data_IF_461752170743
#
_entry.id   IF_461752170743
#
_cell.length_a   1.000
_cell.length_b   1.000
_cell.length_c   1.000
_cell.angle_alpha   90.00
_cell.angle_beta   90.00
_cell.angle_gamma   90.00
#
_symmetry.space_group_name_H-M   'P 1'
#
loop_
_entity.id
_entity.type
_entity.pdbx_description
1 polymer ?
#
# COMPACT_ATOMS: atom_id res chain seq x y z
N UNK A 1 3.69 -5.69 5.96
CA UNK A 1 4.55 -5.43 4.35
C UNK A 1 6.01 -5.81 4.88
N UNK A 2 6.62 -4.72 5.03
CA UNK A 2 8.32 -4.76 5.16
C UNK A 2 9.19 -5.94 5.30
N UNK A 3 8.50 -6.69 6.28
CA UNK A 3 9.63 -7.94 6.78
C UNK A 3 9.17 -8.84 5.41
N UNK A 4 8.34 -8.63 4.20
CA UNK A 4 8.18 -9.62 2.85
C UNK A 4 9.54 -10.35 2.15
N UNK A 5 9.77 -10.87 1.63
CA UNK A 5 11.07 -11.84 1.49
C UNK A 5 11.54 -11.01 -0.18
N UNK A 6 10.16 -9.90 -0.86
CA UNK A 6 9.87 -8.98 -2.18
C UNK A 6 10.77 -8.16 -1.93
N UNK A 7 11.02 -7.61 -0.56
CA UNK A 7 11.89 -6.53 -0.60
C UNK A 7 13.55 -7.19 -0.12
N UNK A 8 13.82 -8.23 -0.43
CA UNK A 8 15.01 -8.33 0.44
C UNK A 8 16.39 -7.83 -0.54
N UNK A 9 15.86 -7.21 -1.77
CA UNK A 9 17.23 -6.66 -2.67
C UNK A 9 17.47 -4.99 -1.71
N UNK A 10 16.30 -4.55 -1.80
CA UNK A 10 15.59 -3.30 -0.80
C UNK A 10 16.79 -2.99 0.15
N UNK A 11 16.57 -4.21 1.30
CA UNK A 11 17.34 -4.47 2.72
C UNK A 11 18.43 -4.66 2.53
N UNK A 12 19.19 -5.49 1.36
CA UNK A 12 20.38 -5.16 1.35
C UNK A 12 21.10 -3.85 1.19
N UNK A 13 20.39 -3.39 0.10
CA UNK A 13 20.84 -2.02 -0.49
C UNK A 13 20.90 -1.48 1.28
N UNK A 14 20.04 -0.81 2.12
CA UNK A 14 19.64 -0.33 2.57
C UNK A 14 20.00 -0.62 4.66
N UNK A 15 20.91 -2.06 4.90
CA UNK A 15 21.29 -2.28 5.63
C UNK A 15 20.74 -2.09 7.02
N UNK A 16 20.87 -1.39 7.71
CA UNK A 16 20.24 -1.12 9.33
C UNK A 16 19.56 0.18 8.90
N UNK A 17 19.66 0.71 7.76
CA UNK A 17 18.52 1.84 7.71
C UNK A 17 17.27 1.59 6.92
N UNK A 18 17.51 0.45 6.69
CA UNK A 18 16.26 -0.44 5.85
C UNK A 18 14.49 0.18 6.38
N UNK A 19 14.63 -0.24 7.84
CA UNK A 19 13.57 -0.24 7.90
C UNK A 19 12.76 0.97 8.24
N UNK A 20 13.45 2.72 8.91
CA UNK A 20 13.51 3.94 9.11
C UNK A 20 13.17 4.42 7.40
N UNK A 21 14.02 3.77 6.27
CA UNK A 21 13.83 4.32 5.14
C UNK A 21 12.45 3.73 4.63
N UNK A 22 11.91 2.33 4.86
CA UNK A 22 11.10 1.94 4.25
C UNK A 22 9.76 2.54 4.63
N UNK A 23 9.98 2.63 6.13
CA UNK A 23 8.59 3.55 6.90
C UNK A 23 8.78 4.93 6.51
N UNK A 24 9.75 5.78 6.21
CA UNK A 24 9.42 7.20 5.96
C UNK A 24 8.77 7.23 4.46
N UNK A 25 8.35 6.38 3.65
CA UNK A 25 8.00 6.07 2.15
C UNK A 25 6.79 5.72 2.05
N UNK A 26 6.09 5.03 3.67
CA UNK A 26 4.74 4.02 3.32
C UNK A 26 3.67 4.92 4.24
N UNK A 27 2.84 5.11 3.43
CA UNK A 27 1.27 6.28 4.05
C UNK A 27 -0.05 5.13 3.89
N UNK A 28 -0.10 4.33 4.74
CA UNK A 28 -1.56 3.37 5.23
C UNK A 28 -2.21 4.58 4.74
N UNK A 29 -3.99 3.60 4.40
CA UNK A 29 -4.70 4.37 4.01
C UNK A 29 -5.76 3.25 4.18
N UNK A 30 -6.78 3.49 5.16
CA UNK A 30 -8.29 2.88 5.56
C UNK A 30 -8.81 2.84 4.76
N UNK A 31 -9.67 1.78 4.14
CA UNK A 31 -10.91 1.30 3.00
C UNK A 31 -10.99 0.07 2.76
N UNK A 32 -11.90 -0.22 2.53
CA UNK A 32 -13.10 -1.50 1.58
C UNK A 32 -13.23 -1.62 0.46
N UNK A 33 -13.13 -2.50 -0.19
CA UNK A 33 -12.80 -2.42 -1.96
C UNK A 33 -14.43 -2.67 -2.34
N UNK A 34 -14.69 -3.60 -1.44
CA UNK A 34 -16.50 -3.44 -1.65
C UNK A 34 -17.36 -2.11 -1.19
N UNK A 35 -16.61 -1.29 -1.07
CA UNK A 35 -17.45 0.29 -1.00
C UNK A 35 -16.96 1.27 -1.72
N UNK A 36 -17.76 2.27 -1.74
CA UNK A 36 -17.94 3.26 -2.84
C UNK A 36 -16.45 4.05 -2.31
N UNK A 37 -15.56 4.45 -3.81
CA UNK A 37 -14.38 5.17 -3.35
C UNK A 37 -13.56 4.44 -2.25
N UNK A 38 -13.86 2.91 -1.91
CA UNK A 38 -13.10 2.16 -1.20
C UNK A 38 -13.39 2.49 0.37
N UNK A 39 -14.57 3.66 0.85
CA UNK A 39 -14.61 3.80 1.81
C UNK A 39 -13.81 4.84 2.41
N UNK A 40 -13.27 5.38 1.25
CA UNK A 40 -12.31 6.74 2.44
C UNK A 40 -12.93 8.14 1.95
N UNK A 41 -12.91 8.79 3.14
CA UNK A 41 -12.83 9.90 3.20
C UNK A 41 -12.56 11.10 1.93
N UNK A 42 -13.41 11.65 1.45
CA UNK A 42 -13.08 12.70 0.25
C UNK A 42 -11.95 13.23 0.24
N UNK A 43 -11.58 14.07 0.97
CA UNK A 43 -10.17 14.37 1.06
C UNK A 43 -9.12 13.64 0.54
N UNK A 44 -8.79 11.95 1.42
CA UNK A 44 -7.97 11.27 0.96
C UNK A 44 -7.90 10.69 -0.33
N UNK A 45 -9.70 10.60 -1.22
CA UNK A 45 -9.60 10.20 -2.20
C UNK A 45 -9.11 11.26 -3.35
N UNK A 46 -8.94 12.64 -3.30
CA UNK A 46 -8.49 13.58 -3.99
C UNK A 46 -7.21 13.31 -3.79
N UNK A 47 -6.58 13.20 -2.38
CA UNK A 47 -4.83 13.28 -2.48
C UNK A 47 -4.51 12.35 -3.45
N UNK A 48 -5.44 10.94 -3.61
CA UNK A 48 -4.66 9.85 -3.74
C UNK A 48 -4.90 10.19 -5.86
N UNK A 49 -6.20 10.99 -5.91
CA UNK A 49 -6.68 10.64 -7.39
C UNK A 49 -5.19 12.34 -8.06
N UNK A 50 -4.94 13.06 -7.73
CA UNK A 50 -4.11 14.44 -7.74
C UNK A 50 -2.46 13.98 -7.54
N UNK A 51 -2.03 12.66 -6.88
CA UNK A 51 -0.59 12.52 -6.17
C UNK A 51 -0.59 11.22 -7.02
N UNK A 52 -1.47 10.16 -7.02
CA UNK A 52 -0.85 8.94 -7.60
C UNK A 52 -0.76 8.40 -9.06
N UNK A 53 0.40 8.05 -9.42
CA UNK A 53 0.72 7.90 -10.62
C UNK A 53 0.48 6.49 -11.39
N UNK A 54 0.80 5.44 -10.59
CA UNK A 54 0.47 4.24 -10.74
C UNK A 54 -0.54 3.19 -9.66
N UNK A 55 -1.16 2.45 -9.93
CA UNK A 55 -1.91 2.00 -9.12
C UNK A 55 -1.93 0.24 -9.69
N UNK A 56 -1.68 -0.08 -8.19
CA UNK A 56 -0.99 -1.76 -8.59
C UNK A 56 -2.23 -2.42 -7.79
N UNK A 57 -3.21 -3.18 -8.69
CA UNK A 57 -4.26 -3.25 -8.16
C UNK A 57 -4.42 -5.17 -7.54
N UNK A 58 -3.96 -5.40 -6.83
CA UNK A 58 -3.55 -6.62 -6.31
C UNK A 58 -4.20 -7.85 -5.36
N UNK A 59 -5.21 -6.61 -4.65
CA UNK A 59 -6.66 -7.26 -3.47
C UNK A 59 -7.42 -7.92 -4.07
N UNK A 60 -7.80 -8.66 -3.61
CA UNK A 60 -8.81 -9.12 -4.08
C UNK A 60 -9.33 -10.65 -2.61
N UNK A 61 -10.27 -10.82 -2.75
CA UNK A 61 -11.21 -12.07 -1.45
C UNK A 61 -10.60 -13.62 -2.62
N UNK A 62 -10.66 -14.32 -1.80
CA UNK A 62 -10.02 -16.06 -2.44
C UNK A 62 -10.83 -17.11 -1.59
N UNK A 63 -11.65 -16.36 -0.96
CA UNK A 63 -12.87 -17.70 -0.41
C UNK A 63 -13.00 -18.34 -2.14
N UNK A 64 -13.85 -19.63 -2.02
CA UNK A 64 -14.09 -19.78 -2.87
C UNK A 64 -15.67 -20.12 -3.26
N UNK A 65 -16.40 -19.93 -1.83
CA UNK A 65 -18.11 -19.85 -1.82
C UNK A 65 -18.65 -18.52 -1.07
N UNK A 66 -18.08 -17.48 -1.88
CA UNK A 66 -19.07 -16.39 -2.32
C UNK A 66 -20.25 -16.75 -2.97
#
# INVERSE_FOLDING_TARGET
IINTKLFKRLKAVHGSCYEAFTLSKLVPVVGHLEEDFLGMEEKVQKDIADNVDVIVSCAANTKFDE
#
